data_IF_819715083580
#
_entry.id   IF_819715083580
#
_cell.length_a   1.000
_cell.length_b   1.000
_cell.length_c   1.000
_cell.angle_alpha   90.00
_cell.angle_beta   90.00
_cell.angle_gamma   90.00
#
_symmetry.space_group_name_H-M   'P 1'
#
loop_
_entity.id
_entity.type
_entity.pdbx_description
1 polymer ?
#
# COMPACT_ATOMS: atom_id res chain seq x y z
N UNK A 1 -5.56 -39.48 0.29
CA UNK A 1 -5.54 -38.77 1.78
C UNK A 1 -6.00 -37.78 1.65
N UNK A 2 -6.92 -37.15 0.55
CA UNK A 2 -8.17 -36.45 0.29
C UNK A 2 -9.42 -36.31 0.47
N UNK A 3 -9.28 -37.67 0.62
CA UNK A 3 -11.06 -37.70 0.83
C UNK A 3 -11.53 -37.71 2.47
N UNK A 4 -10.82 -37.68 3.67
CA UNK A 4 -10.81 -37.68 4.93
C UNK A 4 -11.29 -35.83 5.62
N UNK A 5 -10.83 -34.64 4.32
CA UNK A 5 -11.09 -33.49 5.33
C UNK A 5 -12.21 -33.33 4.72
N UNK A 6 -13.17 -33.61 3.92
CA UNK A 6 -14.39 -33.04 3.22
C UNK A 6 -15.48 -33.15 4.12
N UNK A 7 -15.54 -34.33 5.11
CA UNK A 7 -16.51 -34.72 6.03
C UNK A 7 -16.77 -34.27 7.16
N UNK A 8 -15.65 -33.32 7.54
CA UNK A 8 -15.29 -32.93 9.04
C UNK A 8 -16.29 -31.45 8.89
N UNK A 9 -16.34 -30.99 7.81
CA UNK A 9 -17.16 -29.41 7.73
C UNK A 9 -18.58 -29.56 7.87
N UNK A 10 -19.40 -30.59 7.88
CA UNK A 10 -20.72 -30.57 7.70
C UNK A 10 -21.48 -31.05 8.64
N UNK A 11 -20.73 -31.20 10.16
CA UNK A 11 -21.62 -32.04 11.14
C UNK A 11 -21.51 -31.20 12.42
N UNK A 12 -20.76 -29.45 12.36
CA UNK A 12 -20.65 -28.33 13.62
C UNK A 12 -22.41 -27.57 13.12
N UNK A 13 -23.66 -27.80 12.19
CA UNK A 13 -24.64 -27.09 12.02
C UNK A 13 -25.89 -27.22 12.33
N UNK A 14 -26.05 -28.70 12.94
CA UNK A 14 -27.24 -29.30 13.77
C UNK A 14 -27.55 -29.58 14.97
N UNK A 15 -27.10 -28.32 15.61
CA UNK A 15 -27.83 -28.29 17.20
C UNK A 15 -27.92 -27.45 17.92
N UNK A 16 -29.10 -26.56 17.25
CA UNK A 16 -29.21 -25.63 18.32
C UNK A 16 -31.19 -25.81 18.39
N UNK A 17 -31.25 -27.07 19.59
CA UNK A 17 -32.55 -26.96 19.93
C UNK A 17 -33.16 -25.90 20.59
N UNK A 18 -34.29 -25.54 20.02
CA UNK A 18 -35.20 -24.88 20.37
C UNK A 18 -36.11 -25.23 21.57
N UNK A 19 -35.42 -24.53 22.83
CA UNK A 19 -36.37 -25.14 23.96
C UNK A 19 -37.47 -24.02 24.51
N UNK A 20 -38.57 -23.52 24.02
CA UNK A 20 -39.55 -22.69 24.21
C UNK A 20 -39.61 -22.44 26.04
N UNK A 21 -39.12 -21.49 26.28
CA UNK A 21 -39.63 -21.38 27.72
C UNK A 21 -41.09 -19.63 27.86
N UNK A 22 -42.49 -20.96 27.66
CA UNK A 22 -43.62 -19.36 28.08
C UNK A 22 -43.26 -19.37 29.37
N UNK A 23 -42.20 -17.51 29.58
CA UNK A 23 -42.13 -16.45 30.56
C UNK A 23 -43.92 -15.94 30.44
N UNK A 24 -44.33 -16.46 31.28
CA UNK A 24 -45.93 -15.95 31.80
C UNK A 24 -45.54 -14.03 32.32
N UNK A 25 -46.14 -13.06 31.32
CA UNK A 25 -45.73 -12.03 31.84
C UNK A 25 -46.44 -11.43 32.70
N UNK A 26 -45.80 -11.30 34.38
CA UNK A 26 -46.50 -10.67 35.50
C UNK A 26 -46.76 -9.40 35.12
N UNK A 27 -48.22 -8.71 34.98
CA UNK A 27 -48.28 -7.87 34.44
C UNK A 27 -47.76 -6.62 35.80
N UNK A 28 -46.38 -5.93 35.45
CA UNK A 28 -45.68 -5.04 36.23
C UNK A 28 -45.78 -3.29 36.05
N UNK A 29 -47.23 -3.36 35.66
CA UNK A 29 -47.55 -1.97 34.70
C UNK A 29 -47.47 -0.65 36.02
N UNK A 30 -47.77 -0.86 37.06
CA UNK A 30 -48.14 0.12 38.49
C UNK A 30 -46.31 0.45 38.97
N UNK A 31 -45.40 0.35 38.98
CA UNK A 31 -44.29 0.04 39.34
C UNK A 31 -42.79 0.89 38.88
N UNK A 32 -43.41 1.61 37.08
CA UNK A 32 -43.00 1.77 36.69
C UNK A 32 -43.22 3.63 36.24
N UNK A 33 -44.03 3.99 37.39
CA UNK A 33 -44.45 5.64 37.17
C UNK A 33 -43.38 6.61 37.71
N UNK A 34 -42.87 6.17 38.36
CA UNK A 34 -41.62 7.53 38.41
C UNK A 34 -39.94 7.53 37.84
N UNK A 35 -39.89 6.49 36.79
CA UNK A 35 -38.75 7.26 36.34
C UNK A 35 -38.90 8.37 35.53
N UNK A 36 -37.84 8.69 36.81
CA UNK A 36 -37.21 10.52 36.17
C UNK A 36 -36.73 10.18 34.65
N UNK A 37 -37.75 11.20 34.09
CA UNK A 37 -37.50 11.55 32.68
C UNK A 37 -36.40 12.84 32.78
N UNK A 38 -35.29 12.54 32.62
CA UNK A 38 -34.39 13.67 32.53
C UNK A 38 -34.14 13.91 31.01
N UNK A 39 -35.07 15.71 31.91
CA UNK A 39 -35.02 16.71 30.64
C UNK A 39 -33.60 16.91 30.01
N UNK A 40 -32.93 16.16 28.90
CA UNK A 40 -32.03 15.55 28.19
C UNK A 40 -32.46 16.44 27.27
N UNK A 41 -32.03 18.01 27.32
CA UNK A 41 -31.66 18.63 26.03
C UNK A 41 -30.66 17.39 25.00
N UNK A 42 -31.20 16.80 24.02
CA UNK A 42 -30.59 16.14 22.71
C UNK A 42 -29.78 17.05 21.58
N UNK A 43 -28.72 17.58 22.53
CA UNK A 43 -27.70 18.45 21.98
C UNK A 43 -27.53 17.72 20.73
N UNK A 44 -27.59 18.39 19.69
CA UNK A 44 -27.70 18.13 18.38
C UNK A 44 -26.03 18.39 18.17
N UNK A 45 -25.27 16.92 18.20
CA UNK A 45 -23.91 16.39 17.58
C UNK A 45 -23.28 16.83 16.42
N UNK A 46 -23.28 18.36 15.72
CA UNK A 46 -22.73 18.31 14.64
C UNK A 46 -21.99 17.37 14.66
N UNK A 47 -22.09 16.07 13.92
CA UNK A 47 -20.80 15.27 12.90
C UNK A 47 -19.61 16.44 13.20
N UNK A 48 -18.97 16.13 13.81
CA UNK A 48 -17.22 16.86 13.59
C UNK A 48 -17.39 16.38 11.90
N UNK A 49 -17.24 17.40 11.29
CA UNK A 49 -16.91 17.20 9.88
C UNK A 49 -15.70 16.99 9.81
N UNK A 50 -15.04 15.33 9.56
CA UNK A 50 -13.86 14.81 9.78
C UNK A 50 -13.16 15.24 8.25
N UNK A 51 -12.33 16.29 8.26
CA UNK A 51 -11.36 16.49 7.29
C UNK A 51 -11.09 15.62 6.59
N UNK A 52 -11.86 15.02 5.69
CA UNK A 52 -11.08 14.05 4.79
C UNK A 52 -10.27 14.21 4.06
N UNK A 53 -8.98 14.21 4.77
CA UNK A 53 -7.74 14.44 4.21
C UNK A 53 -7.31 13.34 3.08
N UNK A 54 -8.10 13.29 1.62
CA UNK A 54 -8.40 12.11 1.17
C UNK A 54 -6.58 11.95 -0.49
N UNK A 55 -6.23 13.54 -0.70
CA UNK A 55 -5.43 13.55 -1.16
C UNK A 55 -3.66 13.10 -0.74
N UNK A 56 -2.97 12.74 -1.42
CA UNK A 56 -1.84 12.61 -0.23
C UNK A 56 -0.84 13.13 -1.76
N UNK A 57 0.37 13.81 -1.32
CA UNK A 57 1.19 14.02 -2.26
C UNK A 57 2.61 14.29 -1.60
N UNK A 58 3.44 13.73 -2.20
CA UNK A 58 4.87 13.13 -1.68
C UNK A 58 6.31 12.85 -2.66
N UNK A 59 7.31 13.46 -1.83
CA UNK A 59 8.63 12.90 -2.83
C UNK A 59 9.25 11.76 -1.76
N UNK A 60 10.33 10.68 -3.00
CA UNK A 60 10.74 9.84 -2.23
C UNK A 60 12.41 9.64 -2.92
N UNK A 61 12.96 9.42 -2.00
CA UNK A 61 14.43 8.73 -2.35
C UNK A 61 14.57 7.67 -2.22
N UNK A 62 16.27 6.75 -2.75
CA UNK A 62 16.10 5.31 -2.23
C UNK A 62 16.90 4.92 -3.41
N UNK A 63 16.98 3.24 -3.92
CA UNK A 63 17.61 2.54 -4.28
C UNK A 63 16.85 1.82 -5.26
N UNK A 64 17.14 1.73 -6.69
CA UNK A 64 16.78 1.03 -7.41
C UNK A 64 17.62 -0.25 -7.99
N UNK A 65 18.01 -1.40 -7.90
CA UNK A 65 18.63 -2.25 -7.86
C UNK A 65 18.01 -3.15 -9.53
N UNK A 66 18.66 -2.22 -10.42
CA UNK A 66 17.96 -2.74 -11.76
C UNK A 66 18.90 -3.89 -12.30
N UNK A 67 18.15 -4.91 -12.72
CA UNK A 67 19.41 -6.19 -13.42
C UNK A 67 19.87 -5.78 -14.39
N UNK A 68 21.39 -6.30 -14.60
CA UNK A 68 22.64 -6.21 -15.27
C UNK A 68 23.22 -4.72 -14.87
N UNK A 69 22.52 -3.84 -14.17
CA UNK A 69 23.10 -2.29 -14.17
C UNK A 69 23.33 -2.27 -12.67
N UNK A 70 23.30 -3.20 -11.87
CA UNK A 70 22.70 -3.42 -10.17
C UNK A 70 22.65 -2.16 -9.79
N UNK A 71 22.79 -1.90 -8.68
CA UNK A 71 22.30 -0.52 -7.55
C UNK A 71 22.33 0.85 -7.82
N UNK A 72 21.08 1.62 -8.14
CA UNK A 72 21.23 2.84 -8.48
C UNK A 72 20.15 3.83 -7.49
N UNK A 73 20.87 5.09 -7.58
CA UNK A 73 19.64 6.15 -6.57
C UNK A 73 18.73 6.67 -7.58
N UNK A 74 17.95 6.53 -6.40
CA UNK A 74 16.25 6.70 -7.14
C UNK A 74 15.41 8.03 -6.84
N UNK A 75 15.29 8.45 -7.41
CA UNK A 75 14.01 9.97 -6.70
C UNK A 75 13.08 10.16 -7.41
N UNK A 76 11.88 10.23 -6.59
CA UNK A 76 11.02 10.46 -7.44
C UNK A 76 9.30 11.12 -6.41
N UNK A 77 8.41 11.29 -7.45
CA UNK A 77 7.00 11.97 -6.70
C UNK A 77 5.89 10.83 -6.68
N UNK A 78 5.14 11.14 -5.60
CA UNK A 78 3.75 10.33 -5.76
C UNK A 78 2.44 11.10 -5.56
N UNK A 79 1.71 10.79 -6.22
CA UNK A 79 0.37 11.52 -5.65
C UNK A 79 -0.73 10.43 -5.82
N UNK A 80 -1.38 10.21 -4.46
CA UNK A 80 -2.33 8.99 -4.24
C UNK A 80 -3.67 9.97 -3.53
N UNK A 81 -4.82 9.07 -4.24
CA UNK A 81 -5.97 9.65 -3.79
C UNK A 81 -6.75 8.21 -2.89
N UNK A 82 -7.13 8.66 -1.60
CA UNK A 82 -7.78 7.43 -0.70
C UNK A 82 -9.31 7.49 -1.09
N UNK A 83 -9.15 6.21 -1.59
CA UNK A 83 -11.05 6.36 -2.05
C UNK A 83 -12.12 5.33 -1.05
N UNK A 84 -11.08 4.85 -0.12
CA UNK A 84 -12.20 4.90 1.74
C UNK A 84 -10.91 4.38 2.39
N UNK A 85 -10.64 4.13 3.49
CA UNK A 85 -10.00 3.44 4.64
C UNK A 85 -8.91 2.47 4.71
N UNK A 86 -9.53 1.70 3.91
CA UNK A 86 -8.90 0.43 2.85
C UNK A 86 -7.89 0.80 1.77
N UNK A 87 -8.49 1.68 0.48
CA UNK A 87 -8.29 1.26 -0.43
C UNK A 87 -7.87 2.81 -0.90
N UNK A 88 -6.88 2.71 -1.49
CA UNK A 88 -6.01 4.07 -2.19
C UNK A 88 -5.45 3.56 -3.53
N UNK A 89 -5.59 4.54 -4.91
CA UNK A 89 -5.26 4.59 -6.05
C UNK A 89 -3.79 6.02 -5.67
N UNK A 90 -3.15 5.25 -6.54
CA UNK A 90 -1.76 5.92 -6.18
C UNK A 90 -0.87 6.50 -7.82
N UNK A 91 -0.47 7.48 -8.38
CA UNK A 91 0.35 7.81 -9.44
C UNK A 91 1.67 7.87 -9.08
N UNK A 92 2.65 7.55 -9.55
CA UNK A 92 3.96 7.90 -9.15
C UNK A 92 4.85 7.97 -10.31
N UNK A 93 5.69 8.83 -10.73
CA UNK A 93 7.07 9.21 -11.37
C UNK A 93 8.37 9.11 -10.67
N UNK A 94 9.27 8.05 -10.88
CA UNK A 94 10.30 8.30 -10.68
C UNK A 94 11.76 7.98 -11.74
N UNK A 95 12.82 8.55 -11.34
CA UNK A 95 14.19 9.20 -12.10
C UNK A 95 15.12 8.21 -11.62
N UNK A 96 16.22 7.74 -12.35
CA UNK A 96 17.24 7.06 -11.54
C UNK A 96 18.06 7.13 -13.00
N UNK A 97 19.32 7.17 -12.61
CA UNK A 97 20.70 7.00 -13.76
C UNK A 97 21.57 5.80 -13.62
N UNK A 98 21.79 4.85 -14.48
CA UNK A 98 22.39 3.57 -14.49
C UNK A 98 23.43 3.85 -14.28
N UNK A 99 24.38 2.94 -13.61
CA UNK A 99 25.83 2.91 -13.34
C UNK A 99 26.26 1.96 -14.67
N UNK A 100 27.47 1.97 -15.05
CA UNK A 100 27.95 1.07 -15.98
C UNK A 100 27.44 -0.37 -15.89
N UNK A 101 27.21 -1.43 -16.60
CA UNK A 101 27.18 -2.77 -16.35
C UNK A 101 28.36 -3.52 -15.79
N UNK A 102 28.46 -4.59 -15.06
CA UNK A 102 28.95 -5.40 -14.17
C UNK A 102 30.12 -6.07 -15.72
N UNK A 103 29.55 -6.27 -16.67
CA UNK A 103 30.56 -6.52 -18.15
C UNK A 103 31.56 -5.61 -18.19
N UNK A 104 30.78 -4.02 -18.55
CA UNK A 104 31.41 -3.20 -18.92
C UNK A 104 33.08 -2.86 -18.05
N UNK A 105 32.38 -3.15 -16.51
CA UNK A 105 33.71 -2.75 -15.54
C UNK A 105 34.69 -3.66 -15.63
N UNK A 106 34.61 -5.33 -15.86
CA UNK A 106 35.25 -6.43 -15.51
C UNK A 106 35.91 -6.38 -17.56
N UNK A 107 35.77 -6.27 -18.43
CA UNK A 107 36.39 -6.80 -19.49
C UNK A 107 36.84 -5.87 -20.29
N UNK A 108 36.54 -4.02 -20.39
CA UNK A 108 36.97 -3.53 -21.09
C UNK A 108 36.38 -3.22 -22.32
N UNK A 109 35.27 -3.82 -22.39
CA UNK A 109 34.30 -3.87 -23.61
C UNK A 109 33.96 -2.18 -24.18
N UNK A 110 33.42 -1.78 -25.50
CA UNK A 110 32.88 -0.35 -25.75
C UNK A 110 31.77 -0.32 -24.64
N UNK A 111 31.49 0.70 -24.21
CA UNK A 111 30.65 1.07 -23.61
C UNK A 111 29.25 0.58 -24.09
N UNK A 112 28.42 -0.42 -23.33
CA UNK A 112 26.84 -0.94 -24.41
C UNK A 112 25.99 0.19 -24.58
N UNK A 113 26.35 1.51 -23.81
CA UNK A 113 25.02 2.77 -23.20
C UNK A 113 25.71 4.00 -23.52
N UNK A 114 25.41 4.91 -24.20
CA UNK A 114 25.88 6.00 -24.08
C UNK A 114 25.12 6.67 -22.67
N UNK A 115 26.11 7.59 -22.38
CA UNK A 115 25.24 8.58 -20.90
C UNK A 115 23.91 8.85 -20.86
N UNK A 116 23.73 8.96 -22.24
CA UNK A 116 22.44 9.92 -22.22
C UNK A 116 20.90 8.35 -22.15
N UNK A 117 21.33 6.87 -22.88
CA UNK A 117 20.81 5.77 -22.72
C UNK A 117 20.58 5.46 -21.18
N UNK A 118 21.77 5.61 -20.51
CA UNK A 118 21.72 5.53 -18.84
C UNK A 118 20.65 6.20 -18.10
N UNK A 119 19.77 6.94 -18.45
CA UNK A 119 18.90 7.64 -18.38
C UNK A 119 17.62 7.06 -17.71
N UNK A 120 17.17 6.30 -16.93
CA UNK A 120 15.97 5.84 -16.47
C UNK A 120 15.09 6.64 -16.00
N UNK A 121 13.57 6.50 -16.90
CA UNK A 121 12.21 7.43 -15.72
C UNK A 121 11.03 6.21 -15.94
N UNK A 122 10.54 6.17 -15.29
CA UNK A 122 9.18 5.51 -15.05
C UNK A 122 8.43 6.22 -14.21
N UNK A 123 7.22 5.63 -15.06
CA UNK A 123 5.60 5.96 -14.35
C UNK A 123 4.74 5.09 -14.04
N UNK A 124 4.21 4.86 -13.07
CA UNK A 124 3.12 3.58 -12.74
C UNK A 124 1.66 4.12 -12.12
N UNK A 125 0.28 3.92 -12.42
CA UNK A 125 -0.51 4.04 -11.82
C UNK A 125 -0.61 2.41 -10.64
N UNK A 126 -0.76 2.50 -9.32
CA UNK A 126 -1.37 1.55 -8.47
C UNK A 126 -2.26 1.73 -8.12
N UNK A 127 -2.90 0.60 -7.75
CA UNK A 127 -4.00 0.07 -6.33
C UNK A 127 -3.26 -0.34 -5.56
N UNK A 128 -4.01 0.08 -4.04
CA UNK A 128 -3.11 0.00 -2.67
C UNK A 128 -4.07 -0.19 -1.75
N UNK A 129 -3.66 -1.33 -0.99
CA UNK A 129 -4.66 -1.64 0.15
C UNK A 129 -4.09 -2.11 1.54
N UNK A 130 -4.53 -1.10 2.49
CA UNK A 130 -4.12 -1.05 4.00
C UNK A 130 -4.32 -2.19 4.52
N UNK A 131 -3.68 -2.98 4.77
CA UNK A 131 -3.32 -4.45 5.54
C UNK A 131 -3.85 -4.57 7.46
N UNK A 132 -2.93 -3.68 7.50
CA UNK A 132 -2.70 -3.48 9.21
C UNK A 132 -2.60 -1.97 9.51
N UNK A 133 -3.86 -1.74 9.67
CA UNK A 133 -3.72 -0.31 10.91
C UNK A 133 -3.29 -0.44 11.56
N UNK A 134 -2.28 0.32 13.03
CA UNK A 134 -1.84 -0.29 14.41
C UNK A 134 -1.17 1.48 14.70
N UNK A 135 -0.52 0.83 15.49
CA UNK A 135 0.43 1.99 16.32
C UNK A 135 1.63 1.60 16.10
N UNK A 136 2.74 2.42 15.76
CA UNK A 136 4.15 1.64 16.56
C UNK A 136 5.00 2.80 17.24
N UNK A 137 5.09 1.95 18.39
CA UNK A 137 6.01 2.99 19.58
C UNK A 137 7.34 2.53 19.08
N UNK A 138 8.09 4.40 19.01
CA UNK A 138 9.16 4.27 19.41
C UNK A 138 9.75 4.91 20.76
N UNK A 139 10.14 4.71 21.61
CA UNK A 139 10.79 4.95 22.66
C UNK A 139 9.04 5.12 23.45
N UNK A 140 8.89 6.40 23.71
CA UNK A 140 7.94 6.86 24.29
C UNK A 140 6.80 7.39 23.65
N UNK A 141 7.33 7.58 22.15
CA UNK A 141 6.13 8.12 21.06
C UNK A 141 5.41 7.14 20.84
N UNK A 142 4.02 6.76 20.86
CA UNK A 142 3.09 6.59 19.73
C UNK A 142 2.90 7.08 18.39
N UNK A 143 3.51 6.91 17.18
CA UNK A 143 2.61 6.56 15.62
C UNK A 143 1.74 6.22 15.24
N UNK A 144 0.47 6.68 14.75
CA UNK A 144 -0.06 5.78 13.65
C UNK A 144 0.43 5.21 12.78
N UNK A 145 0.33 3.61 12.14
CA UNK A 145 0.75 3.00 11.35
C UNK A 145 -0.38 2.24 10.65
N UNK A 146 0.20 2.08 9.13
CA UNK A 146 -0.56 1.59 8.46
C UNK A 146 0.89 0.41 7.45
N UNK A 147 0.92 -1.22 7.05
CA UNK A 147 1.01 -1.46 6.34
C UNK A 147 0.00 -1.88 5.38
N UNK A 148 0.71 -1.67 4.16
CA UNK A 148 -0.10 -1.64 2.88
C UNK A 148 0.64 -2.30 1.80
N UNK A 149 -0.87 -2.93 0.90
CA UNK A 149 0.40 -3.88 -0.41
C UNK A 149 -0.29 -2.80 -1.80
N UNK A 150 0.34 -3.11 -2.82
CA UNK A 150 0.35 -1.82 -4.13
C UNK A 150 0.51 -3.26 -5.04
N UNK A 151 -0.55 -3.17 -6.27
CA UNK A 151 0.33 -3.44 -7.56
C UNK A 151 -0.90 -2.84 -8.09
N UNK A 152 0.21 -2.55 -9.50
CA UNK A 152 0.33 -1.47 -10.54
C UNK A 152 1.04 -1.75 -12.17
N UNK A 153 0.82 -0.81 -13.03
CA UNK A 153 1.31 -1.31 -13.90
C UNK A 153 1.58 0.26 -14.79
N UNK A 154 2.41 0.44 -15.44
CA UNK A 154 2.85 1.25 -15.75
C UNK A 154 3.72 1.50 -17.23
N UNK A 155 5.07 2.37 -17.33
CA UNK A 155 5.77 2.16 -18.39
C UNK A 155 7.33 3.17 -17.51
N UNK A 156 8.38 2.19 -18.08
CA UNK A 156 9.81 2.43 -18.04
C UNK A 156 10.16 2.53 -18.99
N UNK A 157 10.40 4.28 -19.06
CA UNK A 157 11.46 4.43 -20.70
C UNK A 157 13.33 4.57 -20.12
N UNK A 158 13.63 4.14 -20.84
CA UNK A 158 14.94 3.07 -20.79
C UNK A 158 15.72 2.57 -22.02
N UNK A 159 17.01 3.43 -22.37
CA UNK A 159 18.05 3.07 -23.46
C UNK A 159 17.01 3.36 -24.96
N UNK A 160 16.44 4.55 -24.72
CA UNK A 160 15.14 5.43 -26.06
C UNK A 160 13.84 4.73 -26.08
N UNK A 161 13.91 3.51 -25.53
CA UNK A 161 12.65 2.52 -25.95
C UNK A 161 11.81 2.73 -24.44
N UNK A 162 10.36 2.38 -24.49
CA UNK A 162 9.69 2.15 -23.85
C UNK A 162 8.98 0.79 -23.26
N UNK A 163 9.34 0.32 -22.10
CA UNK A 163 8.75 -1.05 -21.67
C UNK A 163 7.72 -0.78 -20.80
N UNK A 164 6.56 -1.95 -20.75
CA UNK A 164 5.35 -1.89 -20.45
C UNK A 164 5.88 -2.81 -18.66
N UNK A 165 5.58 -2.48 -17.92
CA UNK A 165 6.12 -2.61 -16.91
C UNK A 165 4.56 -2.81 -15.64
N UNK A 166 4.75 -4.09 -14.91
CA UNK A 166 3.88 -4.29 -14.14
C UNK A 166 4.81 -4.10 -12.57
N UNK A 167 3.98 -3.23 -11.59
CA UNK A 167 4.97 -2.94 -10.34
C UNK A 167 4.19 -3.88 -9.34
N UNK A 168 4.67 -4.61 -8.11
CA UNK A 168 3.75 -5.23 -6.80
C UNK A 168 5.11 -5.00 -6.09
N UNK A 169 4.39 -4.41 -5.15
CA UNK A 169 5.47 -3.81 -3.87
C UNK A 169 4.27 -4.03 -2.30
N UNK A 170 4.79 -3.52 -1.34
CA UNK A 170 4.05 -2.91 0.33
C UNK A 170 5.44 -2.06 0.33
N UNK A 171 4.68 -1.37 1.95
CA UNK A 171 5.20 -0.46 2.41
C UNK A 171 4.57 0.11 3.84
N UNK A 172 5.20 0.73 4.61
CA UNK A 172 4.99 1.17 6.05
C UNK A 172 4.77 2.42 5.80
N UNK A 173 3.68 2.86 6.13
CA UNK A 173 3.23 4.81 6.29
C UNK A 173 3.58 4.61 7.88
N UNK A 174 3.76 5.79 8.33
CA UNK A 174 4.33 6.21 9.56
C UNK A 174 3.88 7.89 9.35
N UNK A 175 2.56 7.94 10.42
CA UNK A 175 1.71 9.41 10.82
C UNK A 175 2.54 9.66 11.83
N UNK A 176 3.60 11.51 11.41
CA UNK A 176 4.23 12.05 12.31
C UNK A 176 3.64 13.15 13.03
N UNK A 177 2.11 13.64 11.94
CA UNK A 177 1.28 14.22 12.47
C UNK A 177 0.03 13.80 11.46
N UNK A 178 -1.20 14.43 12.02
CA UNK A 178 -2.07 14.57 11.12
C UNK A 178 -2.22 14.52 9.42
N UNK A 179 -1.20 15.80 9.10
CA UNK A 179 -1.27 15.50 7.55
C UNK A 179 0.20 15.28 7.12
N UNK A 180 1.50 15.06 7.49
CA UNK A 180 2.43 14.41 7.63
C UNK A 180 2.77 12.75 8.16
N UNK A 181 3.06 12.28 6.77
CA UNK A 181 3.72 10.52 6.79
C UNK A 181 5.03 10.37 6.50
N UNK A 182 5.52 9.36 7.11
CA UNK A 182 6.87 8.88 6.20
C UNK A 182 6.18 7.42 5.59
N UNK A 183 6.90 7.48 4.67
CA UNK A 183 7.05 6.11 4.12
C UNK A 183 8.14 5.48 3.82
N UNK A 184 8.00 4.04 4.36
CA UNK A 184 9.11 2.69 3.69
C UNK A 184 8.83 1.90 2.61
N UNK A 185 8.92 1.79 1.64
CA UNK A 185 8.60 1.29 0.54
C UNK A 185 9.43 0.23 -0.58
N UNK A 186 9.29 -0.75 -0.46
CA UNK A 186 9.65 -1.63 -1.18
C UNK A 186 8.72 -2.62 -2.42
N UNK A 187 9.08 -2.31 -3.51
CA UNK A 187 8.48 -2.70 -5.15
C UNK A 187 9.53 -3.46 -6.17
N UNK A 188 8.86 -4.10 -6.46
CA UNK A 188 9.35 -5.09 -7.94
C UNK A 188 8.96 -4.69 -9.22
N UNK A 189 9.42 -3.75 -9.77
CA UNK A 189 8.90 -3.54 -11.62
C UNK A 189 9.71 -4.75 -12.43
N UNK A 190 8.51 -5.41 -12.63
CA UNK A 190 8.63 -6.51 -13.55
C UNK A 190 8.30 -6.10 -15.27
N UNK A 191 9.56 -6.07 -16.12
CA UNK A 191 9.32 -5.84 -17.63
C UNK A 191 9.97 -7.08 -18.31
N UNK A 192 9.42 -6.27 -19.71
CA UNK A 192 10.32 -7.33 -20.38
C UNK A 192 10.89 -6.56 -21.14
N UNK A 193 12.26 -6.78 -22.01
CA UNK A 193 12.77 -5.65 -22.73
C UNK A 193 14.18 -7.03 -23.42
N UNK A 194 14.33 -6.20 -25.29
CA UNK A 194 15.05 -7.22 -25.98
C UNK A 194 16.53 -6.48 -26.27
N UNK A 195 16.82 -5.98 -25.16
CA UNK A 195 18.27 -5.06 -25.00
C UNK A 195 19.23 -5.87 -25.62
N UNK A 196 19.10 -7.30 -26.05
CA UNK A 196 20.48 -7.65 -26.33
C UNK A 196 20.13 -8.79 -27.64
N UNK A 197 18.76 -8.41 -28.07
CA UNK A 197 18.19 -8.94 -29.43
C UNK A 197 17.35 -10.25 -29.03
N UNK A 198 17.49 -10.76 -27.85
CA UNK A 198 16.10 -11.62 -27.21
C UNK A 198 15.20 -11.09 -25.80
N UNK A 199 14.30 -11.32 -26.29
CA UNK A 199 13.51 -10.93 -25.05
C UNK A 199 13.81 -11.47 -23.82
N UNK A 200 14.15 -10.63 -22.84
CA UNK A 200 14.06 -11.03 -21.37
C UNK A 200 13.69 -10.40 -20.58
N UNK A 201 12.94 -11.10 -19.59
CA UNK A 201 12.18 -10.80 -18.71
C UNK A 201 13.05 -10.41 -16.99
N UNK A 202 12.83 -9.27 -16.91
CA UNK A 202 13.58 -8.87 -15.61
C UNK A 202 12.86 -8.29 -14.35
N UNK A 203 13.62 -8.45 -13.51
CA UNK A 203 12.96 -7.94 -12.16
C UNK A 203 14.06 -6.60 -11.56
N UNK A 204 13.23 -5.63 -10.91
CA UNK A 204 13.97 -4.72 -10.74
C UNK A 204 13.37 -4.52 -9.26
N UNK A 205 14.36 -4.42 -8.32
CA UNK A 205 14.12 -4.28 -6.68
C UNK A 205 14.13 -2.95 -6.78
N UNK A 206 13.49 -2.30 -6.20
CA UNK A 206 13.33 -0.81 -5.39
C UNK A 206 12.86 -0.86 -3.95
N UNK A 207 14.28 0.02 -3.43
CA UNK A 207 13.54 0.02 -2.06
C UNK A 207 13.84 1.77 -1.70
N UNK A 208 12.68 3.09 -1.21
CA UNK A 208 12.45 3.43 -0.85
C UNK A 208 12.19 4.60 0.39
N UNK A 209 11.92 5.71 0.65
CA UNK A 209 11.86 6.49 2.01
C UNK A 209 10.88 7.74 1.26
N UNK A 210 9.95 7.72 1.62
CA UNK A 210 9.28 9.06 1.26
C UNK A 210 8.81 9.85 2.78
N UNK A 211 8.34 11.33 2.13
CA UNK A 211 7.58 12.00 2.62
C UNK A 211 6.52 12.36 2.06
N UNK A 212 5.33 12.72 2.86
CA UNK A 212 4.03 12.60 2.24
C UNK A 212 3.23 13.78 2.92
N UNK A 213 2.27 14.38 2.32
CA UNK A 213 1.68 15.54 3.02
C UNK A 213 0.08 15.07 2.45
N UNK A 214 -1.01 15.55 3.41
CA UNK A 214 -2.20 15.06 3.35
C UNK A 214 -2.80 16.16 3.28
N UNK A 215 -3.77 16.62 2.15
CA UNK A 215 -4.84 17.42 2.06
C UNK A 215 -6.33 17.32 1.31
#
# INVERSE_FOLDING_TARGET
>A
VESWIRGAVLIALVSCGITGHNAVAQDSSTLLADVVQPDIKRRDIEEAEIDAENWEFGFYAGVLSFEDFGSNDVYGVRIAYHISEDWFAEANYGISKLQKSSSEKIAGFPPLLTDDERDLSYYNLNLGFNLLPGELFIGKWAFNSSFYFILGAGNTLFASDEYFTYNVGGGLRLFVTDWIAMHWDVRNHLMTHALFGEDKDIQNLETHLGVTLFF
#
